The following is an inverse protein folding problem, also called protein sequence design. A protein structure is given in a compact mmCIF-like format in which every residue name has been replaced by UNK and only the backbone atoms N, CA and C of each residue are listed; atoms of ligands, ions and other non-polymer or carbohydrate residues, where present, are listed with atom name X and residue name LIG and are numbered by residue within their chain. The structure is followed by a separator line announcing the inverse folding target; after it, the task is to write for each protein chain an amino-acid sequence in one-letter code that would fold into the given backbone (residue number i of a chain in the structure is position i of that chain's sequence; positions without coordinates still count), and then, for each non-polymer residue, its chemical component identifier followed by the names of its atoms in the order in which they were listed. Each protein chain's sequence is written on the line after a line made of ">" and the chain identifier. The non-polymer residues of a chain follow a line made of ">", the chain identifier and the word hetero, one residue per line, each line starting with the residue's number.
data_IF_214840074633
#
_entry.id   IF_214840074633
#
_cell.length_a   1.000
_cell.length_b   1.000
_cell.length_c   1.000
_cell.angle_alpha   90.00
_cell.angle_beta   90.00
_cell.angle_gamma   90.00
#
_symmetry.space_group_name_H-M   'P 1'
#
loop_
_entity.id
_entity.type
_entity.pdbx_description
1 polymer ?
#
# COMPACT_ATOMS: atom_id res chain seq x y z
N UNK A 1 -37.25 23.09 9.48
CA UNK A 1 -37.21 22.11 9.95
C UNK A 1 -36.59 21.08 10.54
N UNK A 2 -36.99 20.10 11.49
CA UNK A 2 -36.50 19.57 12.07
C UNK A 2 -35.89 18.20 11.58
N UNK A 3 -34.57 17.73 11.96
CA UNK A 3 -33.67 16.93 12.10
C UNK A 3 -34.28 15.62 12.45
N UNK A 4 -35.09 14.57 11.93
CA UNK A 4 -35.08 13.26 12.46
C UNK A 4 -34.53 12.22 12.93
N UNK A 5 -33.22 12.72 12.96
CA UNK A 5 -31.91 11.83 13.08
C UNK A 5 -31.42 12.37 14.75
N UNK A 6 -31.23 13.49 14.52
CA UNK A 6 -30.94 14.17 15.98
C UNK A 6 -31.88 15.46 16.70
N UNK A 7 -33.15 15.49 16.36
CA UNK A 7 -34.24 16.39 17.05
C UNK A 7 -33.92 17.77 17.00
N UNK A 8 -32.69 18.52 16.54
CA UNK A 8 -32.82 20.13 16.16
C UNK A 8 -33.21 20.27 14.92
N UNK A 9 -33.59 21.46 15.37
CA UNK A 9 -34.48 22.62 14.34
C UNK A 9 -33.55 22.93 13.38
N UNK A 10 -32.89 22.92 12.13
CA UNK A 10 -32.39 24.06 11.32
C UNK A 10 -32.90 24.87 10.84
N UNK A 11 -32.62 26.24 10.61
CA UNK A 11 -32.63 27.65 10.07
C UNK A 11 -32.89 27.32 8.61
N UNK A 12 -31.81 26.54 7.60
CA UNK A 12 -32.02 26.70 6.55
C UNK A 12 -33.30 25.54 6.07
N UNK A 13 -34.48 25.66 5.71
CA UNK A 13 -35.31 25.16 5.10
C UNK A 13 -35.00 24.54 3.88
N UNK A 14 -34.13 24.79 2.78
CA UNK A 14 -33.82 24.28 1.68
C UNK A 14 -32.52 23.48 1.63
N UNK A 15 -31.75 23.22 3.24
CA UNK A 15 -30.62 22.44 3.26
C UNK A 15 -31.05 20.50 3.04
N UNK A 16 -30.14 20.42 2.40
CA UNK A 16 -30.50 19.00 1.63
C UNK A 16 -29.67 18.00 2.95
N UNK A 17 -28.91 18.66 3.72
CA UNK A 17 -28.31 17.54 4.74
C UNK A 17 -28.06 19.05 6.47
N UNK A 18 -28.31 17.90 7.15
CA UNK A 18 -28.52 18.44 8.52
C UNK A 18 -26.89 19.35 9.27
N UNK A 19 -27.05 20.43 9.26
CA UNK A 19 -25.46 20.96 9.71
C UNK A 19 -24.96 20.89 11.48
N UNK A 20 -25.64 20.20 12.19
CA UNK A 20 -24.73 19.56 13.09
C UNK A 20 -25.00 18.14 13.67
N UNK A 21 -25.48 17.13 12.42
CA UNK A 21 -25.35 15.96 12.49
C UNK A 21 -24.99 14.49 11.19
N UNK A 22 -25.25 15.72 10.00
CA UNK A 22 -24.94 15.10 8.99
C UNK A 22 -25.94 14.17 8.15
N UNK A 23 -26.80 14.08 8.83
CA UNK A 23 -27.50 13.15 8.31
C UNK A 23 -28.68 14.01 6.90
N UNK A 24 -28.89 13.28 5.78
CA UNK A 24 -30.03 14.02 4.75
C UNK A 24 -31.00 14.10 5.84
N UNK A 25 -32.32 14.78 5.10
CA UNK A 25 -33.81 15.70 5.88
C UNK A 25 -34.23 14.62 4.77
N UNK A 26 -33.93 14.14 3.36
CA UNK A 26 -34.88 13.57 2.80
C UNK A 26 -35.06 12.27 3.16
N UNK A 27 -36.39 11.51 3.44
CA UNK A 27 -36.71 10.83 4.01
C UNK A 27 -36.58 9.56 2.97
N UNK A 28 -35.82 8.58 2.82
CA UNK A 28 -36.22 7.00 1.87
C UNK A 28 -37.31 6.42 3.08
N UNK A 29 -38.46 6.48 2.22
CA UNK A 29 -39.63 5.67 2.64
C UNK A 29 -39.20 4.24 2.20
N UNK A 30 -39.81 3.14 2.89
CA UNK A 30 -39.15 2.16 3.30
C UNK A 30 -38.69 1.02 2.23
N UNK A 31 -37.22 0.75 2.60
CA UNK A 31 -36.84 -0.66 2.07
C UNK A 31 -38.00 -1.48 1.09
N UNK A 32 -38.04 -1.27 -0.23
CA UNK A 32 -38.44 -2.46 -1.00
C UNK A 32 -37.52 -2.58 -2.05
N UNK A 33 -36.96 -3.80 -1.95
CA UNK A 33 -35.75 -4.52 -3.18
C UNK A 33 -36.28 -4.09 -4.62
N UNK A 34 -35.62 -2.68 -5.33
CA UNK A 34 -36.16 -2.60 -6.40
C UNK A 34 -34.86 -2.43 -6.94
N UNK A 35 -34.62 -3.54 -8.14
CA UNK A 35 -33.86 -3.15 -9.52
C UNK A 35 -33.45 -2.10 -9.83
N UNK A 36 -31.77 -1.36 -9.58
CA UNK A 36 -31.79 -0.42 -10.11
C UNK A 36 -30.57 -0.19 -11.62
N UNK A 37 -31.31 -0.36 -12.14
CA UNK A 37 -30.23 -0.13 -13.59
C UNK A 37 -29.67 0.84 -14.11
N UNK A 38 -28.62 1.57 -13.67
CA UNK A 38 -27.88 2.40 -13.85
C UNK A 38 -27.97 2.54 -15.28
N UNK A 39 -28.43 3.80 -15.72
CA UNK A 39 -27.98 3.95 -17.30
C UNK A 39 -26.58 4.09 -17.36
N UNK A 40 -26.18 3.77 -18.87
CA UNK A 40 -24.58 4.14 -19.36
C UNK A 40 -24.61 5.50 -19.99
N UNK A 41 -23.95 6.39 -19.51
CA UNK A 41 -23.56 7.09 -20.44
C UNK A 41 -21.73 7.74 -19.99
N UNK A 42 -21.30 7.55 -20.87
CA UNK A 42 -20.19 7.44 -21.34
C UNK A 42 -18.83 8.45 -20.74
N UNK A 43 -17.89 6.99 -20.73
CA UNK A 43 -16.63 7.43 -20.47
C UNK A 43 -15.82 8.68 -19.71
N UNK A 44 -15.53 8.32 -18.61
CA UNK A 44 -13.79 8.01 -17.85
C UNK A 44 -13.61 6.83 -17.76
N UNK A 45 -12.61 6.85 -17.92
CA UNK A 45 -12.04 5.25 -17.85
C UNK A 45 -11.05 5.21 -16.76
N UNK A 46 -12.28 5.73 -15.12
CA UNK A 46 -11.54 5.23 -14.10
C UNK A 46 -11.81 3.00 -14.32
N UNK A 47 -10.41 2.85 -14.13
CA UNK A 47 -10.76 1.41 -14.27
C UNK A 47 -11.57 0.99 -12.76
N UNK A 48 -12.67 0.29 -13.40
CA UNK A 48 -13.74 0.01 -12.03
C UNK A 48 -13.24 -1.16 -11.30
N UNK A 49 -12.99 -0.77 -10.03
CA UNK A 49 -12.95 -1.48 -8.74
C UNK A 49 -14.47 -1.97 -8.07
N UNK A 50 -15.23 -2.58 -9.65
CA UNK A 50 -16.41 -3.14 -9.05
C UNK A 50 -16.85 -4.31 -8.39
N UNK A 51 -16.58 -4.56 -7.06
CA UNK A 51 -16.60 -5.00 -6.05
C UNK A 51 -15.22 -5.98 -5.43
N UNK A 52 -14.31 -5.37 -6.14
CA UNK A 52 -13.07 -6.38 -5.26
C UNK A 52 -13.40 -5.53 -3.71
N UNK A 53 -13.29 -6.77 -2.65
CA UNK A 53 -13.69 -6.36 -1.19
C UNK A 53 -12.24 -5.44 -0.75
N UNK A 54 -11.99 -4.73 0.04
CA UNK A 54 -10.75 -3.74 0.33
C UNK A 54 -10.10 -5.11 1.70
N UNK A 55 -9.01 -4.71 1.19
CA UNK A 55 -8.07 -5.88 1.91
C UNK A 55 -7.63 -5.30 3.32
N UNK A 56 -8.02 -6.21 4.63
CA UNK A 56 -8.16 -5.76 5.77
C UNK A 56 -6.52 -5.45 6.21
N UNK A 57 -6.49 -4.89 7.36
CA UNK A 57 -5.36 -3.98 7.85
C UNK A 57 -4.44 -5.43 8.20
N UNK A 58 -5.14 -6.29 8.88
CA UNK A 58 -4.61 -7.24 8.95
C UNK A 58 -3.54 -8.06 7.83
N UNK A 59 -4.05 -8.26 6.68
CA UNK A 59 -3.85 -8.95 5.74
C UNK A 59 -2.77 -7.89 5.53
N UNK A 60 -2.45 -6.91 5.48
CA UNK A 60 -1.43 -5.73 5.19
C UNK A 60 -0.10 -5.88 5.90
N UNK A 61 -0.53 -5.97 7.30
CA UNK A 61 0.46 -6.06 8.43
C UNK A 61 1.13 -7.50 8.59
N UNK A 62 0.45 -8.43 7.91
CA UNK A 62 0.64 -9.69 8.08
C UNK A 62 2.30 -10.07 6.48
N UNK A 63 1.87 -9.47 5.33
CA UNK A 63 2.28 -8.88 4.33
C UNK A 63 3.77 -8.08 4.57
N UNK A 64 3.50 -7.07 5.64
CA UNK A 64 4.69 -6.43 5.30
C UNK A 64 5.40 -7.14 6.70
N UNK A 65 4.94 -8.15 7.61
CA UNK A 65 5.81 -8.45 8.68
C UNK A 65 6.32 -9.61 7.93
N UNK A 66 6.31 -10.33 7.36
CA UNK A 66 6.79 -11.56 6.54
C UNK A 66 8.24 -11.52 6.07
N UNK A 67 9.10 -10.37 6.09
CA UNK A 67 10.34 -10.13 5.77
C UNK A 67 11.00 -10.49 6.88
N UNK A 68 10.51 -10.44 8.23
CA UNK A 68 11.13 -10.11 9.33
C UNK A 68 11.55 -11.86 9.71
N UNK A 69 10.77 -12.82 9.80
CA UNK A 69 11.33 -14.00 9.34
C UNK A 69 13.08 -13.66 9.42
N UNK A 70 14.16 -14.00 10.57
CA UNK A 70 15.62 -14.22 9.70
C UNK A 70 15.60 -15.60 9.14
N UNK A 71 16.39 -15.03 7.78
CA UNK A 71 17.06 -16.36 6.81
C UNK A 71 15.47 -17.17 5.60
N UNK A 72 15.07 -17.21 6.41
CA UNK A 72 13.29 -18.05 5.50
C UNK A 72 13.01 -16.77 4.91
N UNK A 73 12.47 -15.80 5.63
CA UNK A 73 11.50 -14.87 5.69
C UNK A 73 11.96 -14.13 4.42
N UNK A 74 12.98 -13.36 3.69
CA UNK A 74 13.31 -12.62 2.56
C UNK A 74 13.02 -13.87 1.37
N UNK A 75 13.59 -15.51 1.59
CA UNK A 75 13.11 -16.08 0.20
C UNK A 75 12.00 -16.24 0.43
N UNK A 76 10.61 -16.47 0.93
CA UNK A 76 9.45 -17.03 1.02
C UNK A 76 8.78 -15.64 0.31
N UNK A 77 9.20 -14.44 1.28
CA UNK A 77 8.85 -13.25 0.90
C UNK A 77 9.08 -12.55 -0.87
N UNK A 78 10.35 -13.16 -1.44
CA UNK A 78 10.46 -13.17 -3.05
C UNK A 78 9.61 -13.63 -3.85
N UNK A 79 9.05 -15.09 -3.33
CA UNK A 79 8.63 -15.87 -3.64
C UNK A 79 6.95 -15.32 -3.96
N UNK A 80 6.54 -14.99 -2.50
CA UNK A 80 5.01 -14.48 -2.45
C UNK A 80 5.00 -13.31 -3.55
N UNK A 81 6.33 -12.35 -3.44
CA UNK A 81 5.69 -10.99 -4.52
C UNK A 81 5.22 -11.37 -6.28
N UNK A 82 6.22 -12.69 -6.40
CA UNK A 82 6.11 -13.01 -7.70
C UNK A 82 4.59 -13.55 -7.81
N UNK A 83 3.90 -14.53 -6.94
CA UNK A 83 2.82 -14.98 -6.60
C UNK A 83 1.28 -13.95 -6.81
N UNK A 84 1.89 -12.75 -5.83
CA UNK A 84 0.70 -11.52 -6.01
C UNK A 84 1.32 -10.93 -7.21
N UNK A 85 2.22 -10.49 -7.65
CA UNK A 85 2.12 -9.74 -8.51
C UNK A 85 1.92 -10.41 -10.19
N UNK A 86 1.75 -11.56 -10.27
CA UNK A 86 1.32 -12.05 -11.68
C UNK A 86 0.03 -13.58 -11.45
N UNK A 87 -0.46 -13.68 -10.08
CA UNK A 87 -1.63 -14.80 -9.56
C UNK A 87 -2.40 -14.53 -10.27
N UNK A 88 -3.82 -15.00 -10.54
CA UNK A 88 -5.26 -14.64 -10.63
C UNK A 88 -6.13 -14.47 -9.91
N UNK A 89 -5.60 -14.93 -8.40
CA UNK A 89 -6.69 -14.90 -7.34
C UNK A 89 -6.45 -13.94 -5.88
N UNK A 90 -5.07 -13.23 -6.42
CA UNK A 90 -4.94 -11.93 -5.92
C UNK A 90 -5.66 -10.75 -5.90
N UNK A 91 -5.95 -9.79 -4.97
CA UNK A 91 -6.96 -8.65 -5.31
C UNK A 91 -6.18 -7.12 -5.96
N UNK A 92 -6.41 -6.70 -6.96
CA UNK A 92 -5.91 -5.80 -7.66
C UNK A 92 -5.08 -5.00 -6.88
N UNK A 93 -5.49 -4.51 -5.84
CA UNK A 93 -4.81 -3.78 -5.07
C UNK A 93 -3.47 -4.04 -4.49
N UNK A 94 -3.42 -5.52 -3.95
CA UNK A 94 -2.24 -6.25 -3.84
C UNK A 94 -1.57 -6.73 -4.60
N UNK A 95 -1.80 -7.15 -5.99
CA UNK A 95 -0.94 -7.55 -7.33
C UNK A 95 -0.28 -6.05 -7.73
N UNK A 96 -1.03 -5.02 -7.82
CA UNK A 96 0.04 -3.30 -7.93
C UNK A 96 1.07 -3.27 -6.77
N UNK A 97 0.58 -3.50 -5.91
CA UNK A 97 1.70 -3.11 -5.12
C UNK A 97 2.91 -3.91 -4.90
N UNK A 98 2.63 -5.14 -4.90
CA UNK A 98 3.59 -6.18 -5.62
C UNK A 98 4.05 -6.15 -6.83
N UNK A 99 3.78 -5.74 -7.67
CA UNK A 99 4.72 -5.30 -9.56
C UNK A 99 5.03 -4.07 -8.82
N UNK A 100 5.22 -2.86 -8.54
CA UNK A 100 5.27 -1.69 -7.84
C UNK A 100 6.71 -1.84 -7.19
N UNK A 101 6.91 -2.79 -6.30
CA UNK A 101 7.72 -3.47 -4.89
C UNK A 101 9.02 -4.38 -5.99
N UNK A 102 8.34 -4.73 -6.39
CA UNK A 102 9.46 -5.78 -7.25
C UNK A 102 10.41 -4.42 -8.59
N UNK A 103 10.18 -3.70 -9.24
CA UNK A 103 10.70 -2.80 -9.37
C UNK A 103 11.23 -1.74 -8.84
N UNK A 104 11.11 -1.12 -7.67
CA UNK A 104 11.88 -0.83 -6.49
C UNK A 104 12.93 -1.45 -6.09
N UNK A 105 12.77 -2.95 -5.47
CA UNK A 105 13.44 -3.85 -5.42
C UNK A 105 15.14 -3.98 -6.77
N UNK A 106 14.51 -4.04 -8.25
CA UNK A 106 15.14 -3.94 -8.98
C UNK A 106 16.42 -2.81 -9.02
N UNK A 107 15.65 -1.53 -8.66
CA UNK A 107 16.35 -0.21 -8.14
C UNK A 107 17.12 0.04 -7.61
N UNK A 108 16.67 -0.96 -6.54
CA UNK A 108 17.51 -0.58 -5.41
C UNK A 108 18.93 -1.86 -5.15
N UNK A 109 18.57 -2.84 -5.95
CA UNK A 109 19.63 -3.69 -6.37
C UNK A 109 21.00 -3.11 -7.18
N UNK A 110 20.36 -2.46 -8.26
CA UNK A 110 21.51 -1.72 -9.02
C UNK A 110 22.00 -0.32 -8.15
N UNK A 111 21.27 0.53 -7.28
CA UNK A 111 21.89 1.01 -6.26
C UNK A 111 23.20 1.01 -5.72
N UNK A 112 22.46 -0.33 -5.26
CA UNK A 112 23.33 -1.02 -4.12
C UNK A 112 24.70 -1.38 -4.94
N UNK A 113 24.60 -2.16 -5.81
CA UNK A 113 25.73 -2.72 -6.45
C UNK A 113 26.69 -1.37 -7.32
N UNK A 114 25.78 -0.35 -7.47
CA UNK A 114 27.28 1.18 -7.71
C UNK A 114 27.68 1.30 -6.56
N UNK A 115 26.71 1.63 -5.18
CA UNK A 115 27.31 2.36 -4.08
C UNK A 115 28.14 1.37 -3.43
N UNK A 116 28.46 -0.10 -3.88
CA UNK A 116 29.45 -0.88 -3.62
C UNK A 116 30.79 -0.77 -3.83
N UNK A 117 30.32 -0.63 -5.46
CA UNK A 117 31.68 -0.36 -6.58
C UNK A 117 32.41 0.52 -5.79
N UNK A 118 31.75 1.66 -5.65
CA UNK A 118 32.57 3.19 -5.61
C UNK A 118 33.05 3.26 -4.26
N UNK A 119 32.57 2.83 -3.13
CA UNK A 119 33.50 2.95 -1.75
C UNK A 119 34.21 1.90 -2.03
N UNK A 120 34.47 0.88 -2.31
CA UNK A 120 35.28 -0.10 -2.32
C UNK A 120 36.64 0.56 -3.06
N UNK A 121 36.46 1.23 -4.41
CA UNK A 121 37.38 1.58 -5.31
C UNK A 121 37.86 2.72 -3.96
N UNK A 122 37.47 3.44 -3.14
CA UNK A 122 37.89 4.20 -2.87
C UNK A 122 38.49 3.91 -1.10
N UNK A 123 38.48 3.00 -0.63
CA UNK A 123 38.85 1.88 0.03
C UNK A 123 39.97 1.47 -0.37
N UNK A 124 40.10 0.83 -1.81
CA UNK A 124 41.48 0.66 -2.35
C UNK A 124 42.28 1.93 -2.62
N UNK A 125 42.30 2.59 -2.91
CA UNK A 125 42.68 4.10 -2.96
C UNK A 125 43.14 4.68 -1.74
N UNK A 126 42.74 4.53 -0.72
CA UNK A 126 42.70 5.14 0.94
C UNK A 126 43.98 4.55 1.10
N UNK A 127 44.99 3.72 1.11
CA UNK A 127 46.11 3.03 1.27
C UNK A 127 45.72 2.26 2.62
N UNK A 128 44.38 1.79 2.50
CA UNK A 128 44.11 1.54 4.53
C UNK A 128 44.61 -0.69 4.57
N UNK A 129 45.98 -0.64 4.40
CA UNK A 129 46.30 -2.13 4.47
C UNK A 129 45.88 -2.78 6.08
N UNK A 130 45.06 -3.77 5.74
CA UNK A 130 44.70 -4.53 6.91
C UNK A 130 45.62 -4.97 7.40
N UNK A 131 46.65 -5.29 6.44
CA UNK A 131 47.90 -5.94 7.34
C UNK A 131 48.83 -4.79 8.05
N UNK A 132 49.11 -3.39 7.94
CA UNK A 132 49.98 -2.12 8.67
C UNK A 132 49.01 -2.74 9.72
N UNK A 133 47.45 -2.53 10.18
CA UNK A 133 47.07 -2.75 10.88
C UNK A 133 47.11 -3.11 12.06
N UNK A 134 47.00 -4.81 11.68
CA UNK A 134 47.05 -6.62 12.08
C UNK A 134 48.70 -6.12 12.61
N UNK A 135 49.47 -6.00 11.99
CA UNK A 135 51.12 -5.82 12.52
C UNK A 135 51.40 -4.96 13.34
N UNK A 136 50.77 -3.92 13.43
CA UNK A 136 51.04 -2.76 14.81
C UNK A 136 49.97 -3.40 15.93
N UNK A 137 48.58 -4.45 15.76
CA UNK A 137 48.26 -4.64 16.66
C UNK A 137 49.08 -5.94 17.87
N UNK A 138 49.64 -6.50 16.77
CA UNK A 138 50.43 -8.05 17.14
C UNK A 138 51.79 -7.79 18.02
N UNK A 139 51.76 -6.60 17.89
CA UNK A 139 53.47 -6.15 18.06
C UNK A 139 53.39 -5.51 19.36
N UNK A 140 52.53 -5.55 20.34
CA UNK A 140 52.11 -5.52 21.86
C UNK A 140 52.09 -6.24 22.58
#
# INVERSE_FOLDING_TARGET
>A
MVCKACGRNTANENANYCEYCGTSFRENIPIRQEDYSIGKDKSMEIESTGNEKPISFGNWMGTMLLPFIPIVGIFIYLVMMFVWAFGSDTPKSKKNWARASLIISVIAIILFVFMLTSTMMDIMNSGLSIEEYMNQLYKL
#
